data_IF_150410712426
#
_entry.id   IF_150410712426
#
_cell.length_a   1.000
_cell.length_b   1.000
_cell.length_c   1.000
_cell.angle_alpha   90.00
_cell.angle_beta   90.00
_cell.angle_gamma   90.00
#
_symmetry.space_group_name_H-M   'P 1'
#
loop_
_entity.id
_entity.type
_entity.pdbx_description
1 polymer ?
#
# COMPACT_ATOMS: atom_id res chain seq x y z
N UNK A 1 20.14 -20.71 1.62
CA UNK A 1 20.66 -19.35 1.52
C UNK A 1 19.71 -18.62 0.65
N UNK A 2 19.32 -17.55 1.02
CA UNK A 2 17.92 -16.67 0.49
C UNK A 2 18.46 -15.89 -1.07
N UNK A 3 17.72 -16.24 -1.89
CA UNK A 3 18.49 -15.20 -3.11
C UNK A 3 18.55 -13.76 -2.64
N UNK A 4 19.55 -12.97 -3.04
CA UNK A 4 20.12 -11.53 -3.01
C UNK A 4 18.21 -10.78 -3.18
N UNK A 5 17.62 -11.67 -4.47
CA UNK A 5 16.33 -10.70 -4.55
C UNK A 5 15.33 -11.16 -3.65
N UNK A 6 15.14 -12.13 -2.59
CA UNK A 6 14.35 -12.52 -1.60
C UNK A 6 15.20 -11.84 -0.43
N UNK A 7 16.28 -11.26 -0.50
CA UNK A 7 16.62 -10.77 0.68
C UNK A 7 16.46 -9.27 0.37
N UNK A 8 16.08 -8.60 -0.40
CA UNK A 8 15.56 -7.22 -0.80
C UNK A 8 14.38 -7.19 -0.82
N UNK A 9 13.34 -8.32 -0.94
CA UNK A 9 12.01 -8.38 -0.93
C UNK A 9 11.69 -8.26 0.62
N UNK A 10 12.20 -8.85 1.56
CA UNK A 10 12.14 -9.35 2.68
C UNK A 10 12.57 -7.95 3.36
N UNK A 11 13.36 -7.11 3.42
CA UNK A 11 14.39 -6.17 3.52
C UNK A 11 12.94 -5.04 3.71
N UNK A 12 12.32 -5.17 2.39
CA UNK A 12 11.40 -3.64 1.99
C UNK A 12 9.65 -4.26 2.93
N UNK A 13 9.59 -5.59 2.82
CA UNK A 13 8.39 -6.15 3.70
C UNK A 13 8.53 -5.72 5.14
N UNK A 14 9.72 -5.94 5.84
CA UNK A 14 10.26 -5.52 6.94
C UNK A 14 10.24 -4.14 7.67
N UNK A 15 10.00 -3.16 6.78
CA UNK A 15 9.69 -1.87 6.63
C UNK A 15 8.61 -1.63 6.94
N UNK A 16 7.54 -2.29 5.65
CA UNK A 16 6.08 -2.18 5.37
C UNK A 16 4.95 -3.14 5.80
N UNK A 17 5.27 -3.70 7.22
CA UNK A 17 4.66 -5.18 7.33
C UNK A 17 3.26 -5.35 7.23
N UNK A 18 2.71 -4.04 7.35
CA UNK A 18 1.40 -4.09 7.31
C UNK A 18 0.52 -3.84 5.54
N UNK A 19 1.62 -3.73 5.15
CA UNK A 19 1.18 -3.42 3.29
C UNK A 19 1.68 -4.43 2.95
N UNK A 20 1.05 -5.05 1.44
CA UNK A 20 1.19 -5.03 0.30
C UNK A 20 2.37 -4.78 -1.05
N UNK A 21 3.36 -5.52 -0.67
CA UNK A 21 4.35 -5.08 -1.56
C UNK A 21 4.77 -5.69 -2.60
N UNK A 22 3.95 -4.69 -3.95
CA UNK A 22 4.19 -4.63 -5.15
C UNK A 22 5.39 -4.63 -5.60
N UNK A 23 6.35 -5.59 -5.77
CA UNK A 23 7.55 -5.61 -6.34
C UNK A 23 8.05 -5.87 -7.61
N UNK A 24 8.58 -4.76 -8.19
CA UNK A 24 8.55 -4.99 -9.48
C UNK A 24 9.42 -6.05 -9.75
N UNK A 25 9.18 -6.73 -11.00
CA UNK A 25 10.12 -7.35 -11.65
C UNK A 25 10.16 -8.08 -13.51
N UNK A 26 10.66 -7.12 -13.86
CA UNK A 26 10.54 -7.10 -15.10
C UNK A 26 9.25 -6.25 -15.72
N UNK A 27 8.25 -7.10 -16.70
CA UNK A 27 6.73 -6.64 -16.57
C UNK A 27 5.96 -7.01 -15.95
N UNK A 28 6.30 -7.34 -14.67
CA UNK A 28 5.36 -7.37 -13.29
C UNK A 28 5.55 -6.84 -11.93
N UNK A 29 4.71 -6.75 -11.66
CA UNK A 29 4.54 -6.76 -10.25
C UNK A 29 4.11 -8.31 -9.59
N UNK A 30 5.36 -8.59 -8.95
CA UNK A 30 5.07 -9.93 -8.47
C UNK A 30 4.83 -9.78 -6.42
N UNK A 31 4.26 -10.58 -5.66
CA UNK A 31 3.96 -10.31 -4.51
C UNK A 31 4.95 -11.69 -4.13
N UNK A 32 4.94 -12.49 -2.85
CA UNK A 32 5.52 -13.30 -2.58
C UNK A 32 4.41 -13.36 -1.01
N UNK A 33 4.60 -14.67 -0.45
CA UNK A 33 4.56 -15.58 0.80
C UNK A 33 2.88 -15.01 1.13
N UNK A 34 2.33 -14.56 2.14
CA UNK A 34 1.27 -14.06 3.03
C UNK A 34 0.55 -12.93 1.85
N UNK A 35 1.25 -12.27 1.19
CA UNK A 35 1.05 -10.92 -0.02
C UNK A 35 0.58 -11.89 -1.38
N UNK A 36 1.10 -12.92 -1.33
CA UNK A 36 0.87 -13.50 -2.87
C UNK A 36 -0.43 -14.62 -2.26
N UNK A 37 -0.64 -14.69 -1.35
CA UNK A 37 -1.98 -15.32 -0.91
C UNK A 37 -2.93 -14.45 -1.04
N UNK A 38 -3.27 -13.98 -0.15
CA UNK A 38 -3.90 -12.79 -0.29
C UNK A 38 -3.97 -12.03 -1.42
N UNK A 39 -3.56 -11.19 -2.34
CA UNK A 39 -3.60 -11.39 -3.62
C UNK A 39 -4.14 -12.11 -4.66
N UNK A 40 -3.38 -13.14 -4.26
CA UNK A 40 -4.23 -14.24 -5.29
C UNK A 40 -5.96 -14.59 -5.27
N UNK A 41 -6.39 -14.80 -3.89
CA UNK A 41 -7.58 -14.51 -3.40
C UNK A 41 -8.40 -13.38 -3.44
N UNK A 42 -7.92 -11.69 -2.97
CA UNK A 42 -8.49 -10.46 -3.04
C UNK A 42 -8.99 -10.14 -4.68
N UNK A 43 -7.52 -10.56 -5.70
CA UNK A 43 -7.56 -10.24 -6.93
C UNK A 43 -7.99 -10.96 -7.91
N UNK A 44 -8.20 -12.43 -7.59
CA UNK A 44 -8.67 -13.41 -8.11
C UNK A 44 -7.80 -14.02 -9.76
N UNK A 45 -6.36 -13.89 -9.05
CA UNK A 45 -5.18 -14.17 -9.86
C UNK A 45 -4.35 -15.27 -9.00
N UNK A 46 -3.58 -15.97 -10.68
CA UNK A 46 -2.94 -17.31 -10.22
C UNK A 46 -2.07 -17.70 -8.95
N UNK A 47 -2.19 -18.42 -8.10
CA UNK A 47 -1.29 -18.24 -6.63
C UNK A 47 -0.34 -19.38 -7.41
N UNK A 48 0.90 -19.20 -7.65
CA UNK A 48 2.30 -20.11 -8.60
C UNK A 48 3.39 -20.55 -7.23
N UNK A 49 4.45 -20.84 -7.55
CA UNK A 49 5.76 -20.56 -6.92
C UNK A 49 6.94 -20.80 -7.43
N UNK A 50 7.33 -19.44 -7.18
CA UNK A 50 8.75 -18.89 -7.60
C UNK A 50 10.15 -20.45 -7.74
N UNK A 51 10.13 -21.54 -7.02
CA UNK A 51 10.72 -22.41 -7.05
C UNK A 51 10.14 -24.07 -6.65
N UNK A 52 10.26 -24.88 -8.04
CA UNK A 52 9.83 -26.33 -7.62
C UNK A 52 10.48 -26.85 -6.10
N UNK A 53 11.46 -26.92 -5.74
CA UNK A 53 12.25 -26.92 -4.66
C UNK A 53 11.88 -26.19 -3.17
N UNK A 54 11.64 -24.86 -3.20
CA UNK A 54 11.62 -24.10 -1.99
C UNK A 54 9.80 -24.18 -1.62
N UNK A 55 9.22 -24.06 -2.96
CA UNK A 55 7.82 -23.47 -3.00
C UNK A 55 7.37 -22.07 -2.24
N UNK A 56 8.05 -21.36 -2.51
CA UNK A 56 7.62 -19.58 -1.84
C UNK A 56 6.50 -19.20 -3.12
N UNK A 57 4.90 -19.35 -2.02
CA UNK A 57 3.75 -18.35 -2.98
C UNK A 57 4.33 -17.23 -3.60
N UNK A 58 3.72 -17.41 -4.96
CA UNK A 58 4.05 -15.85 -5.75
C UNK A 58 2.52 -16.26 -6.79
N UNK A 59 2.78 -14.37 -6.53
CA UNK A 59 1.57 -14.18 -7.55
C UNK A 59 1.63 -13.00 -7.99
N UNK A 60 1.25 -12.28 -9.01
CA UNK A 60 1.79 -11.51 -10.02
C UNK A 60 0.68 -10.69 -10.77
N UNK A 61 0.25 -9.19 -11.03
CA UNK A 61 -0.20 -8.81 -12.08
C UNK A 61 0.81 -7.92 -13.07
N UNK A 62 0.09 -7.77 -14.66
CA UNK A 62 0.93 -6.79 -15.22
C UNK A 62 1.45 -5.57 -14.89
N UNK A 63 2.47 -4.53 -14.93
CA UNK A 63 2.50 -3.55 -14.45
C UNK A 63 1.76 -2.34 -14.76
N UNK A 64 1.38 -2.51 -15.98
CA UNK A 64 0.87 -1.45 -17.06
C UNK A 64 -1.18 -1.39 -16.40
N UNK A 65 -1.29 -2.75 -15.95
CA UNK A 65 -2.57 -2.60 -15.56
C UNK A 65 -2.53 -2.71 -13.58
N UNK A 66 -1.00 -2.13 -13.36
CA UNK A 66 -1.52 -2.58 -11.35
C UNK A 66 -2.45 -1.37 -11.10
N UNK A 67 -2.85 -0.51 -11.75
CA UNK A 67 -3.68 0.40 -10.61
C UNK A 67 -5.00 -0.10 -10.29
N UNK A 68 -5.99 -0.84 -11.62
CA UNK A 68 -6.61 -1.10 -11.37
C UNK A 68 -6.56 -2.36 -9.80
N UNK A 69 -5.65 -2.95 -9.69
CA UNK A 69 -5.66 -3.87 -8.88
C UNK A 69 -5.35 -3.76 -7.46
N UNK A 70 -4.56 -2.11 -7.78
CA UNK A 70 -4.15 -1.61 -6.31
C UNK A 70 -5.11 -1.08 -6.02
N UNK A 71 -6.14 -0.54 -7.02
CA UNK A 71 -7.63 0.06 -6.74
C UNK A 71 -8.43 -1.16 -5.33
N UNK A 72 -8.70 -2.12 -6.62
CA UNK A 72 -9.72 -3.27 -6.06
C UNK A 72 -8.62 -3.63 -4.03
N UNK A 73 -7.62 -3.58 -4.25
CA UNK A 73 -6.88 -4.08 -2.81
C UNK A 73 -7.54 -3.05 -1.78
N UNK A 74 -7.64 -1.57 -2.11
CA UNK A 74 -7.39 -0.64 -1.10
C UNK A 74 -9.26 -0.22 -0.85
N UNK A 75 -9.78 -0.48 -1.87
CA UNK A 75 -11.41 -0.49 -1.09
C UNK A 75 -11.46 -1.66 -0.24
N UNK A 76 -10.68 -2.81 -0.28
CA UNK A 76 -10.97 -3.23 0.85
C UNK A 76 -10.40 -3.52 1.79
N UNK A 77 -9.33 -2.30 2.09
CA UNK A 77 -9.08 -1.80 3.59
C UNK A 77 -7.49 -2.49 3.47
N UNK A 78 -7.01 -2.38 2.31
CA UNK A 78 -5.12 -3.15 2.19
C UNK A 78 -4.37 -1.91 2.07
N UNK A 79 -3.18 -2.15 2.91
CA UNK A 79 -2.45 -0.87 2.22
C UNK A 79 -1.49 -1.35 1.17
N UNK A 80 -0.98 -0.84 0.11
CA UNK A 80 -0.20 -1.23 -0.87
C UNK A 80 1.04 -0.20 -1.23
N UNK A 81 2.49 -1.05 -1.39
CA UNK A 81 3.28 0.05 -1.42
C UNK A 81 4.12 -0.63 -2.54
N UNK A 82 4.30 -0.08 -3.91
CA UNK A 82 4.67 0.43 -5.48
C UNK A 82 6.30 0.29 -5.02
N UNK A 83 6.64 -0.65 -4.66
CA UNK A 83 8.78 -1.08 -5.27
C UNK A 83 8.88 -1.26 -6.50
N UNK A 84 9.61 -0.11 -7.24
CA UNK A 84 10.17 0.16 -8.52
C UNK A 84 11.71 -0.39 -8.68
N UNK A 85 12.02 -0.72 -9.39
CA UNK A 85 13.22 -0.37 -10.15
C UNK A 85 13.95 0.84 -10.27
N UNK A 86 14.81 1.55 -9.69
CA UNK A 86 15.53 2.56 -9.51
C UNK A 86 17.15 3.07 -10.34
N UNK A 87 17.36 1.55 -11.09
CA UNK A 87 18.59 1.72 -11.73
C UNK A 87 18.44 0.99 -13.01
N UNK A 88 18.85 0.99 -13.98
CA UNK A 88 18.97 0.55 -15.49
C UNK A 88 19.24 -0.79 -15.58
N UNK A 89 18.77 -1.89 -15.33
CA UNK A 89 19.41 -3.12 -15.75
C UNK A 89 20.30 -3.83 -15.95
N UNK A 90 20.46 -2.80 -17.72
CA UNK A 90 22.23 -3.25 -18.57
C UNK A 90 23.43 -2.38 -17.32
N UNK A 91 23.39 -1.53 -16.28
CA UNK A 91 24.51 -1.00 -15.86
C UNK A 91 24.58 -1.53 -14.50
N UNK A 92 23.45 -2.18 -14.59
CA UNK A 92 23.64 -2.80 -12.76
C UNK A 92 24.39 -3.79 -12.86
N UNK A 93 25.36 -3.64 -12.04
CA UNK A 93 26.49 -5.07 -10.92
C UNK A 93 26.16 -5.76 -10.37
N UNK A 94 25.44 -6.68 -10.58
CA UNK A 94 24.13 -7.61 -9.85
C UNK A 94 22.55 -7.81 -10.04
N UNK A 95 22.16 -7.77 -8.90
CA UNK A 95 21.26 -7.51 -8.60
C UNK A 95 20.52 -6.24 -8.65
N UNK A 96 19.86 -4.96 -9.93
CA UNK A 96 18.86 -4.09 -10.09
C UNK A 96 18.20 -3.56 -8.08
N UNK A 97 18.76 -2.12 -7.64
CA UNK A 97 18.41 -2.04 -6.85
C UNK A 97 16.57 -1.36 -7.01
N UNK A 98 15.95 -1.12 -5.95
CA UNK A 98 14.85 -1.31 -5.50
C UNK A 98 14.42 -0.58 -4.66
N UNK A 99 13.48 0.65 -5.14
CA UNK A 99 12.87 1.37 -3.61
C UNK A 99 11.38 1.25 -3.64
N UNK A 100 10.80 1.93 -2.53
CA UNK A 100 9.43 2.24 -2.65
C UNK A 100 9.56 3.47 -3.26
N UNK A 101 8.31 3.52 -4.05
CA UNK A 101 8.43 4.92 -4.80
C UNK A 101 7.03 5.97 -4.24
N UNK A 102 5.64 4.96 -4.04
CA UNK A 102 4.68 5.23 -3.62
C UNK A 102 3.82 4.21 -2.91
N UNK A 103 2.73 5.09 -2.02
CA UNK A 103 2.49 4.31 -0.97
C UNK A 103 1.22 4.43 -0.79
N UNK A 104 0.11 3.36 -1.67
CA UNK A 104 -1.14 3.84 -1.50
C UNK A 104 -2.15 3.28 -0.29
N UNK A 105 -3.00 3.82 0.32
CA UNK A 105 -3.73 3.41 1.46
C UNK A 105 -5.42 4.12 1.24
N UNK A 106 -6.33 3.33 1.99
CA UNK A 106 -7.90 3.95 1.71
C UNK A 106 -7.78 5.73 1.87
N UNK A 107 -7.22 5.86 2.54
CA UNK A 107 -7.11 7.92 2.77
C UNK A 107 -6.27 8.55 1.58
N UNK A 108 -5.52 8.02 1.02
CA UNK A 108 -4.16 8.40 0.02
C UNK A 108 -4.89 7.90 -1.49
N UNK A 109 -5.63 7.11 -1.52
CA UNK A 109 -6.06 6.49 -3.11
C UNK A 109 -6.58 7.81 -4.11
N UNK A 110 -5.65 8.10 -5.02
CA UNK A 110 -6.30 9.19 -6.15
C UNK A 110 -6.87 8.40 -7.63
N UNK A 111 -7.15 7.28 -7.45
CA UNK A 111 -7.38 6.53 -9.06
C UNK A 111 -9.08 6.57 -8.71
N UNK A 112 -9.40 7.32 -9.93
CA UNK A 112 -11.10 7.82 -9.92
C UNK A 112 -11.70 6.77 -10.01
N UNK A 113 -11.55 5.65 -10.41
CA UNK A 113 -12.30 4.20 -10.82
C UNK A 113 -12.35 3.51 -9.46
N UNK A 114 -11.74 3.71 -8.58
CA UNK A 114 -11.59 3.71 -7.00
C UNK A 114 -12.33 4.21 -6.40
N UNK A 115 -12.72 5.51 -6.63
CA UNK A 115 -13.44 6.42 -6.08
C UNK A 115 -14.68 6.15 -6.21
N UNK A 116 -15.77 6.62 -5.49
CA UNK A 116 -17.54 6.81 -5.95
C UNK A 116 -17.46 8.19 -5.96
N UNK A 117 -17.89 8.47 -7.34
CA UNK A 117 -17.75 9.67 -7.67
C UNK A 117 -18.17 11.39 -7.40
N UNK A 118 -19.07 10.18 -6.25
CA UNK A 118 -20.40 11.35 -5.50
C UNK A 118 -19.82 11.30 -3.84
N UNK A 119 -18.57 10.91 -3.34
CA UNK A 119 -18.15 10.77 -2.50
C UNK A 119 -16.90 11.40 -1.80
N UNK A 120 -16.66 12.06 -1.04
CA UNK A 120 -15.10 12.79 -0.96
C UNK A 120 -14.38 11.87 -0.28
N UNK A 121 -12.93 11.66 0.07
CA UNK A 121 -12.00 10.51 0.64
C UNK A 121 -11.45 11.67 1.38
N UNK A 122 -12.02 11.60 2.73
CA UNK A 122 -11.02 12.39 3.53
C UNK A 122 -9.88 11.35 3.96
N UNK A 123 -9.10 11.83 4.31
CA UNK A 123 -7.56 11.59 5.12
C UNK A 123 -7.51 12.45 6.44
N UNK A 124 -8.28 12.05 7.51
CA UNK A 124 -8.22 12.57 9.06
C UNK A 124 -6.92 12.51 10.14
N UNK A 125 -6.89 13.46 10.57
CA UNK A 125 -5.72 13.05 12.23
C UNK A 125 -6.62 13.88 13.12
N UNK A 126 -6.54 13.18 14.07
CA UNK A 126 -6.92 13.20 15.51
C UNK A 126 -5.81 13.60 16.46
N UNK A 127 -5.37 14.66 17.17
CA UNK A 127 -4.40 14.94 18.08
C UNK A 127 -5.10 14.93 19.44
N UNK A 128 -4.63 14.97 20.55
CA UNK A 128 -4.78 15.39 21.64
C UNK A 128 -3.87 15.94 22.62
N UNK A 129 -4.16 16.98 23.21
CA UNK A 129 -3.10 17.13 24.32
C UNK A 129 -4.25 17.79 25.21
N UNK A 130 -4.07 17.10 26.39
CA UNK A 130 -4.81 18.03 27.63
C UNK A 130 -6.47 17.43 27.23
N UNK A 131 -7.17 18.20 27.68
CA UNK A 131 -8.64 18.76 27.38
C UNK A 131 -8.92 18.98 25.72
N UNK A 132 -7.95 19.12 25.28
CA UNK A 132 -7.83 19.78 23.68
C UNK A 132 -7.87 18.94 22.55
N UNK A 133 -8.41 18.90 21.57
CA UNK A 133 -8.48 18.04 20.32
C UNK A 133 -8.27 18.78 19.04
N UNK A 134 -7.16 18.69 18.01
CA UNK A 134 -6.94 19.02 16.88
C UNK A 134 -7.39 17.88 16.17
N UNK A 135 -7.82 18.69 15.23
CA UNK A 135 -8.61 17.85 14.12
C UNK A 135 -8.05 18.09 12.48
N UNK A 136 -7.72 17.26 12.20
CA UNK A 136 -7.22 17.94 10.34
C UNK A 136 -7.84 17.00 9.58
N UNK A 137 -8.71 17.37 8.52
CA UNK A 137 -9.22 16.51 7.18
C UNK A 137 -8.46 17.10 5.99
N UNK A 138 -7.92 16.07 4.95
CA UNK A 138 -7.84 16.43 3.80
C UNK A 138 -8.24 15.51 2.38
N UNK A 139 -8.96 16.30 1.57
CA UNK A 139 -9.14 15.60 0.31
C UNK A 139 -8.13 15.61 -0.55
N UNK A 140 -7.86 14.40 -1.07
CA UNK A 140 -6.33 15.13 -2.18
C UNK A 140 -6.36 15.00 -3.01
N UNK A 141 -7.97 14.38 -3.68
CA UNK A 141 -8.51 15.10 -5.13
C UNK A 141 -8.97 16.28 -5.23
N UNK A 142 -9.68 17.01 -4.05
CA UNK A 142 -10.53 18.24 -4.26
C UNK A 142 -9.21 19.16 -4.07
N UNK A 143 -8.28 18.87 -3.38
CA UNK A 143 -6.97 20.14 -2.62
C UNK A 143 -7.87 20.32 -0.94
N UNK A 144 -9.07 20.06 -0.60
CA UNK A 144 -9.59 20.65 0.19
C UNK A 144 -9.07 20.09 1.47
N UNK A 145 -8.69 21.40 2.59
CA UNK A 145 -8.21 21.05 3.84
C UNK A 145 -9.02 21.87 5.09
N UNK A 146 -9.74 21.25 5.76
CA UNK A 146 -9.91 21.74 7.04
C UNK A 146 -9.03 21.59 8.11
N UNK A 147 -9.33 22.28 9.41
CA UNK A 147 -8.81 22.26 10.42
C UNK A 147 -9.60 22.81 11.50
N UNK A 148 -9.63 21.72 12.73
CA UNK A 148 -10.34 22.84 13.83
C UNK A 148 -10.07 21.91 15.42
N UNK A 149 -10.45 23.21 16.50
CA UNK A 149 -10.17 23.02 17.85
C UNK A 149 -11.08 22.54 18.15
N UNK A 150 -10.83 21.71 19.53
CA UNK A 150 -12.67 21.30 20.58
C UNK A 150 -11.60 21.27 21.67
N UNK A 151 -12.06 21.73 22.59
CA UNK A 151 -12.10 22.10 23.98
C UNK A 151 -13.25 21.03 24.73
N UNK A 152 -12.53 19.42 24.73
CA UNK A 152 -13.78 18.64 25.45
C UNK A 152 -12.91 17.51 26.09
N UNK A 153 -13.43 16.93 27.44
CA UNK A 153 -13.09 16.11 28.63
C UNK A 153 -13.51 14.72 27.76
N UNK A 154 -13.95 14.23 26.57
CA UNK A 154 -14.35 13.20 25.95
C UNK A 154 -13.21 12.16 25.63
N UNK A 155 -13.39 10.94 25.82
CA UNK A 155 -12.51 10.22 25.62
C UNK A 155 -11.78 9.95 24.17
N UNK A 156 -10.16 9.59 24.24
CA UNK A 156 -9.61 10.10 22.27
C UNK A 156 -10.13 8.65 21.74
N UNK A 157 -10.71 7.64 22.01
CA UNK A 157 -11.46 6.44 21.70
C UNK A 157 -13.24 6.83 20.84
N UNK A 158 -13.14 7.68 22.07
CA UNK A 158 -14.55 8.32 21.63
C UNK A 158 -14.61 9.18 20.77
N UNK A 159 -13.91 10.05 20.16
CA UNK A 159 -13.77 11.01 19.61
C UNK A 159 -13.03 10.40 18.14
N UNK A 160 -12.07 9.47 17.90
CA UNK A 160 -11.64 8.54 16.62
C UNK A 160 -12.88 8.18 16.06
N UNK A 161 -14.02 7.06 16.76
CA UNK A 161 -14.92 6.30 16.65
C UNK A 161 -16.07 7.46 15.97
N UNK A 162 -16.13 8.50 16.42
CA UNK A 162 -17.35 9.45 15.20
C UNK A 162 -16.68 10.07 14.54
N UNK A 163 -15.87 10.07 14.21
CA UNK A 163 -14.83 10.83 13.00
C UNK A 163 -14.39 10.20 11.68
#
# INVERSE_FOLDING_TARGET
MDTPMMKQYKEIKSKYSDYIVFFRLGDFYEMFFEDARICSKELEITLTSRDPNKKVPMAGVPYHSADQYISKLVSKGYKVVICEQVEDPKLAKGIVKREVVKIVTPGTITDLNALEEKKNNYLGCVFKEGDHYGLAFVDLMTGEFEITELKSSYPYNGVINEV
#
